data_IF_347977079781
#
_entry.id   IF_347977079781
#
_cell.length_a   1.000
_cell.length_b   1.000
_cell.length_c   1.000
_cell.angle_alpha   90.00
_cell.angle_beta   90.00
_cell.angle_gamma   90.00
#
_symmetry.space_group_name_H-M   'P 1'
#
loop_
_entity.id
_entity.type
_entity.pdbx_description
1 polymer ?
#
# COMPACT_ATOMS: atom_id res chain seq x y z
N UNK A 1 0.98 11.72 6.81
CA UNK A 1 1.11 10.17 6.29
C UNK A 1 1.54 9.28 7.37
N UNK A 2 0.51 8.55 7.63
CA UNK A 2 0.70 7.49 8.38
C UNK A 2 1.46 5.99 8.33
N UNK A 3 2.75 5.58 8.96
CA UNK A 3 3.57 4.56 8.61
C UNK A 3 2.33 2.91 8.89
N UNK A 4 2.60 2.32 7.76
CA UNK A 4 3.14 2.03 6.65
C UNK A 4 1.78 2.85 6.04
N UNK A 5 2.74 3.57 4.67
CA UNK A 5 2.38 4.78 4.09
C UNK A 5 1.29 4.00 2.53
N UNK A 6 0.53 4.72 2.10
CA UNK A 6 -0.48 3.88 1.09
C UNK A 6 0.43 3.82 -0.48
N UNK A 7 2.00 4.48 -0.04
CA UNK A 7 2.76 4.68 -1.56
C UNK A 7 3.67 3.41 -1.40
N UNK A 8 4.20 3.04 -0.36
CA UNK A 8 5.28 1.74 -0.05
C UNK A 8 5.23 0.79 -0.36
N UNK A 9 4.21 0.32 -1.16
CA UNK A 9 4.35 -1.10 -1.72
C UNK A 9 5.03 -0.76 -3.21
N UNK A 10 4.03 0.42 -4.09
CA UNK A 10 4.39 1.05 -5.04
C UNK A 10 5.48 0.98 -5.31
N UNK A 11 6.24 1.88 -4.16
CA UNK A 11 7.72 2.62 -4.28
C UNK A 11 8.93 1.41 -4.16
N UNK A 12 8.15 -0.12 -2.99
CA UNK A 12 8.95 -0.98 -3.06
C UNK A 12 8.96 -2.13 -4.51
N UNK A 13 8.30 -2.14 -5.08
CA UNK A 13 8.01 -2.49 -6.33
C UNK A 13 8.88 -2.19 -7.47
N UNK A 14 8.58 -0.45 -8.00
CA UNK A 14 9.28 -0.17 -8.56
C UNK A 14 10.36 0.70 -8.39
N UNK A 15 11.07 1.28 -7.28
CA UNK A 15 12.21 1.44 -6.75
C UNK A 15 13.05 0.41 -5.99
N UNK A 16 12.47 -0.71 -5.30
CA UNK A 16 13.47 -1.08 -3.83
C UNK A 16 13.30 -0.62 -2.97
N UNK A 17 12.97 0.68 -2.31
CA UNK A 17 12.75 1.22 -1.02
C UNK A 17 11.63 1.97 -1.40
N UNK A 18 10.80 2.20 0.04
CA UNK A 18 9.63 2.98 0.33
C UNK A 18 10.42 4.74 0.62
N UNK A 19 9.94 5.75 0.32
CA UNK A 19 10.40 7.09 0.29
C UNK A 19 11.31 7.33 1.44
N UNK A 20 11.07 6.90 2.72
CA UNK A 20 11.78 7.16 3.93
C UNK A 20 13.18 6.03 3.93
N UNK A 21 13.36 5.21 3.04
CA UNK A 21 14.19 3.91 3.12
C UNK A 21 14.19 3.37 3.99
N UNK A 22 12.77 3.04 4.53
CA UNK A 22 12.38 2.44 5.96
C UNK A 22 11.99 0.71 5.75
N UNK A 23 11.52 0.20 4.81
CA UNK A 23 10.82 -0.57 4.08
C UNK A 23 12.39 -0.72 2.80
N UNK A 24 12.73 -1.66 2.41
CA UNK A 24 13.76 -2.39 0.75
C UNK A 24 13.49 -3.43 0.71
N UNK A 25 13.54 -3.51 -0.77
CA UNK A 25 13.73 -4.69 -1.25
C UNK A 25 14.44 -6.29 -0.91
N UNK A 26 14.02 -7.15 -0.89
CA UNK A 26 15.08 -8.34 -0.93
C UNK A 26 16.59 -8.31 -1.42
N UNK A 27 16.53 -7.73 -2.67
CA UNK A 27 17.84 -7.56 -2.97
C UNK A 27 18.99 -6.51 -2.17
N UNK A 28 18.21 -5.93 -2.32
CA UNK A 28 18.53 -4.22 -1.50
C UNK A 28 19.07 -4.71 -0.01
N UNK A 29 18.29 -5.74 0.55
CA UNK A 29 18.77 -6.51 1.83
C UNK A 29 19.65 -7.08 2.06
N UNK A 30 19.70 -8.10 0.70
CA UNK A 30 21.10 -8.68 0.77
C UNK A 30 22.39 -8.15 0.02
N UNK A 31 22.27 -6.72 0.15
CA UNK A 31 23.75 -6.47 -0.89
C UNK A 31 23.56 -6.66 -2.04
N UNK A 32 22.95 -6.83 -2.95
CA UNK A 32 22.97 -7.17 -4.05
C UNK A 32 22.41 -6.32 -5.19
N UNK A 33 22.11 -5.29 -4.28
CA UNK A 33 21.56 -3.73 -5.52
C UNK A 33 21.86 -2.28 -4.53
N UNK A 34 22.17 -1.29 -4.61
CA UNK A 34 22.17 -0.73 -3.65
C UNK A 34 21.13 0.50 -3.40
N UNK A 35 20.80 1.18 -2.30
CA UNK A 35 19.14 1.45 -1.69
C UNK A 35 20.01 3.00 -2.77
N UNK A 36 18.81 3.28 -4.00
CA UNK A 36 18.48 4.90 -4.56
C UNK A 36 17.67 5.57 -3.74
N UNK A 37 17.78 7.39 -4.41
CA UNK A 37 17.02 8.12 -3.87
C UNK A 37 15.59 7.86 -4.72
N UNK A 38 14.13 7.98 -4.14
CA UNK A 38 13.17 7.82 -4.91
C UNK A 38 12.01 9.16 -4.70
N UNK A 39 11.34 9.39 -6.47
CA UNK A 39 10.83 10.65 -6.22
C UNK A 39 9.68 10.66 -5.15
N UNK A 40 8.97 11.32 -4.50
CA UNK A 40 7.93 11.57 -3.67
C UNK A 40 6.37 11.19 -4.61
N UNK A 41 5.80 10.49 -4.51
CA UNK A 41 4.12 9.77 -5.09
C UNK A 41 3.27 10.86 -4.27
N UNK A 42 3.58 11.42 -3.18
CA UNK A 42 2.28 11.66 -2.47
C UNK A 42 1.79 13.17 -3.34
N UNK A 43 0.46 13.20 -3.80
CA UNK A 43 0.49 14.36 -4.73
C UNK A 43 -0.14 15.67 -3.70
N UNK A 44 0.95 16.89 -4.29
CA UNK A 44 0.49 17.82 -3.22
C UNK A 44 -1.25 18.50 -2.56
N UNK A 45 -0.44 19.22 -1.57
CA UNK A 45 -1.52 19.03 -0.22
C UNK A 45 -3.43 19.91 -1.41
N UNK A 46 -3.21 20.73 -2.43
CA UNK A 46 -3.98 21.03 -3.22
C UNK A 46 -4.82 20.04 -3.70
N UNK A 47 -4.21 19.40 -4.54
CA UNK A 47 -4.98 18.08 -5.13
C UNK A 47 -5.38 17.18 -4.11
N UNK A 48 -4.96 16.68 -2.90
CA UNK A 48 -5.46 15.84 -2.02
C UNK A 48 -6.70 16.44 -1.05
N UNK A 49 -7.18 17.81 -0.87
CA UNK A 49 -8.03 18.45 -0.53
C UNK A 49 -9.56 18.11 -1.15
N UNK A 50 -9.15 18.72 -2.79
CA UNK A 50 -10.28 18.30 -3.86
C UNK A 50 -10.98 16.42 -4.18
N UNK A 51 -10.02 15.78 -3.55
CA UNK A 51 -10.55 14.40 -3.73
C UNK A 51 -11.01 14.16 -2.36
N UNK A 52 -10.54 14.36 -1.17
CA UNK A 52 -11.58 14.46 -0.24
C UNK A 52 -13.20 15.14 0.19
N UNK A 53 -13.34 16.19 -0.15
CA UNK A 53 -14.73 16.73 -0.62
C UNK A 53 -15.63 15.51 -1.74
N UNK A 54 -14.94 15.17 -2.33
CA UNK A 54 -16.06 14.63 -3.59
C UNK A 54 -16.39 13.00 -2.76
N UNK A 55 -15.63 12.57 -1.78
CA UNK A 55 -15.67 11.17 -0.90
C UNK A 55 -16.65 11.31 -0.37
N UNK A 56 -16.89 12.25 0.34
CA UNK A 56 -17.44 12.52 2.02
C UNK A 56 -18.86 12.61 1.52
N UNK A 57 -19.74 12.83 0.33
CA UNK A 57 -21.35 12.88 -0.26
C UNK A 57 -21.88 11.76 -0.55
N UNK A 58 -21.03 10.63 -0.39
CA UNK A 58 -21.78 9.26 -0.55
C UNK A 58 -21.58 8.16 0.33
N UNK A 59 -22.59 8.73 1.09
CA UNK A 59 -22.73 7.01 2.32
C UNK A 59 -24.83 6.57 2.63
N UNK A 60 -24.57 5.44 1.35
CA UNK A 60 -26.01 4.90 1.44
C UNK A 60 -25.26 3.77 1.80
N UNK A 61 -25.98 2.92 2.73
CA UNK A 61 -26.02 2.01 3.61
C UNK A 61 -26.76 0.76 2.49
N UNK A 62 -25.47 0.00 1.65
CA UNK A 62 -25.73 -0.84 0.11
C UNK A 62 -24.45 -0.81 -0.02
N UNK A 63 -24.36 -1.91 -0.48
CA UNK A 63 -23.01 -2.49 -1.19
C UNK A 63 -21.73 -1.99 -1.75
N UNK A 64 -20.74 -1.93 -1.23
CA UNK A 64 -19.81 -0.78 -0.65
C UNK A 64 -19.04 -0.80 -2.04
N UNK A 65 -19.49 0.77 -3.00
CA UNK A 65 -18.07 0.58 -3.77
C UNK A 65 -17.07 1.58 -4.04
N UNK A 66 -15.91 0.45 -3.65
CA UNK A 66 -14.57 0.78 -3.03
C UNK A 66 -13.86 0.94 -4.48
N UNK A 67 -12.83 1.76 -4.17
CA UNK A 67 -12.07 2.39 -5.46
C UNK A 67 -11.15 0.83 -5.71
N UNK A 68 -10.85 -0.14 -4.42
CA UNK A 68 -9.77 -0.74 -5.16
C UNK A 68 -10.37 -2.39 -3.73
N UNK A 69 -10.06 -3.19 -4.29
CA UNK A 69 -10.41 -4.94 -3.48
C UNK A 69 -9.62 -4.53 -1.99
N UNK A 70 -9.74 -5.12 -1.03
CA UNK A 70 -9.35 -5.12 0.02
C UNK A 70 -9.10 -6.54 0.38
N UNK A 71 -7.42 -6.83 0.74
CA UNK A 71 -7.00 -7.44 1.29
C UNK A 71 -6.13 -7.58 2.21
N UNK A 72 -6.32 -9.33 3.21
CA UNK A 72 -6.24 -9.37 4.36
C UNK A 72 -4.68 -10.23 4.15
N UNK A 73 -4.26 -10.67 5.17
CA UNK A 73 -2.95 -11.53 5.74
C UNK A 73 -3.63 -12.51 6.47
N UNK A 74 -3.80 -13.61 6.11
CA UNK A 74 -3.94 -14.88 6.90
C UNK A 74 -2.85 -15.05 8.16
N UNK A 75 -1.85 -14.44 8.25
CA UNK A 75 -1.10 -14.84 8.89
C UNK A 75 -1.48 -13.82 10.31
N UNK A 76 -1.48 -12.64 10.06
CA UNK A 76 -1.78 -11.15 10.85
C UNK A 76 -3.14 -10.92 11.31
N UNK A 77 -3.72 -10.93 9.76
CA UNK A 77 -5.21 -10.43 9.87
C UNK A 77 -4.82 -9.08 9.41
N UNK A 78 -3.76 -8.42 8.91
CA UNK A 78 -3.54 -6.89 8.32
C UNK A 78 -4.39 -6.74 7.55
N UNK A 79 -4.89 -5.56 6.85
CA UNK A 79 -5.71 -5.16 5.69
C UNK A 79 -5.46 -4.16 5.21
N UNK A 80 -4.99 -4.32 3.62
CA UNK A 80 -4.43 -3.29 2.88
C UNK A 80 -5.86 -3.02 1.45
N UNK A 81 -6.39 -2.00 0.86
CA UNK A 81 -7.14 -1.91 0.16
C UNK A 81 -6.01 -1.35 -1.36
N UNK A 82 -5.90 -2.13 -2.06
CA UNK A 82 -4.80 -1.85 -3.68
C UNK A 82 -5.28 -2.80 -4.26
N UNK A 83 -5.07 -2.51 -5.55
CA UNK A 83 -4.98 -3.50 -6.55
C UNK A 83 -4.50 -4.82 -6.63
N UNK A 84 -3.16 -5.01 -6.20
CA UNK A 84 -2.71 -6.08 -5.59
C UNK A 84 -2.03 -5.92 -4.42
N UNK A 85 -2.02 -7.27 -3.37
CA UNK A 85 -1.76 -7.35 -2.33
C UNK A 85 -0.04 -7.17 -2.15
N UNK A 86 0.85 -6.84 -1.09
CA UNK A 86 1.88 -6.68 -1.31
C UNK A 86 3.23 -7.62 -1.05
N UNK A 87 4.00 -7.82 -1.57
CA UNK A 87 4.97 -8.92 -1.70
C UNK A 87 4.99 -9.31 -0.44
N UNK A 88 5.70 -8.54 0.59
CA UNK A 88 5.63 -9.14 2.16
C UNK A 88 4.67 -8.67 2.86
N UNK A 89 3.86 -9.22 3.89
CA UNK A 89 3.45 -8.47 4.67
C UNK A 89 4.33 -7.36 5.57
N UNK A 90 3.32 -6.30 5.82
CA UNK A 90 4.97 -4.83 6.33
C UNK A 90 4.41 -5.42 8.11
N UNK A 91 3.36 -5.98 8.85
CA UNK A 91 3.14 -6.63 10.14
C UNK A 91 4.05 -7.67 10.51
N UNK A 92 3.65 -9.24 9.65
CA UNK A 92 4.45 -10.03 10.41
C UNK A 92 4.92 -10.88 9.35
N UNK A 93 5.92 -10.19 8.14
CA UNK A 93 6.66 -10.68 6.64
C UNK A 93 6.28 -11.92 6.18
N UNK A 94 5.34 -12.25 6.61
CA UNK A 94 4.48 -13.53 5.33
C UNK A 94 4.08 -12.84 4.06
N UNK A 95 4.78 -13.76 2.87
CA UNK A 95 4.53 -13.82 1.50
C UNK A 95 3.13 -13.54 0.87
N UNK A 96 3.01 -12.92 0.26
CA UNK A 96 2.21 -12.44 -0.77
C UNK A 96 0.65 -13.73 -1.34
N UNK A 97 1.43 -15.17 -1.12
CA UNK A 97 0.17 -15.99 -1.12
C UNK A 97 -0.36 -16.28 0.12
N UNK A 98 0.56 -15.56 1.28
CA UNK A 98 -0.80 -15.92 2.57
C UNK A 98 -1.70 -14.36 2.69
N UNK A 99 -1.51 -13.81 1.37
CA UNK A 99 -3.03 -13.16 1.28
C UNK A 99 -4.25 -13.81 0.91
N UNK A 100 -5.49 -12.97 0.64
CA UNK A 100 -6.87 -13.65 0.69
C UNK A 100 -7.64 -12.45 0.47
N UNK A 101 -8.53 -12.15 -0.90
CA UNK A 101 -9.89 -11.01 -0.94
C UNK A 101 -9.98 -11.17 0.10
N UNK A 102 -10.95 -9.98 0.78
CA UNK A 102 -11.02 -9.59 1.49
C UNK A 102 -12.58 -9.75 1.38
N UNK A 103 -12.35 -8.35 0.73
CA UNK A 103 -13.69 -7.55 0.00
C UNK A 103 -13.80 -7.73 -1.35
N UNK A 104 -14.34 -7.43 -2.50
CA UNK A 104 -14.55 -7.15 -3.73
C UNK A 104 -14.55 -5.98 -3.63
N UNK A 105 -14.08 -5.56 -5.39
CA UNK A 105 -14.33 -3.72 -5.32
C UNK A 105 -16.09 -3.77 -5.83
#
# INVERSE_FOLDING_TARGET
>A
IICPCDYRDADLVDYGTCFCALYVSSDIAKGLKEAEPIPERRPPRSERTKKKETSEKSIGVGKLNLTYPIWRCKVCGYLCARNIPPEICPICKAKKDRFELFIDK
#
